data_IF_389410428866
#
_entry.id   IF_389410428866
#
_cell.length_a   1.000
_cell.length_b   1.000
_cell.length_c   1.000
_cell.angle_alpha   90.00
_cell.angle_beta   90.00
_cell.angle_gamma   90.00
#
_symmetry.space_group_name_H-M   'P 1'
#
loop_
_entity.id
_entity.type
_entity.pdbx_description
1 polymer ?
#
# COMPACT_ATOMS: atom_id res chain seq x y z
N UNK A 1 -28.29 -34.74 23.48
CA UNK A 1 -27.49 -35.02 21.65
C UNK A 1 -27.78 -33.51 20.91
N UNK A 2 -29.39 -32.76 21.08
CA UNK A 2 -29.83 -31.78 20.15
C UNK A 2 -28.81 -30.45 20.86
N UNK A 3 -28.16 -29.99 22.09
CA UNK A 3 -27.23 -29.32 22.81
C UNK A 3 -25.99 -29.13 22.02
N UNK A 4 -25.18 -30.26 22.03
CA UNK A 4 -24.05 -30.35 21.34
C UNK A 4 -24.04 -30.15 20.14
N UNK A 5 -25.02 -30.58 19.11
CA UNK A 5 -25.60 -30.34 17.58
C UNK A 5 -25.10 -28.86 17.48
N UNK A 6 -26.03 -27.84 18.97
CA UNK A 6 -26.07 -26.58 18.41
C UNK A 6 -24.98 -25.90 18.53
N UNK A 7 -24.37 -25.97 19.47
CA UNK A 7 -23.00 -25.59 19.63
C UNK A 7 -22.00 -25.92 19.02
N UNK A 8 -21.78 -26.50 18.13
CA UNK A 8 -21.14 -27.17 16.90
C UNK A 8 -21.14 -26.19 15.83
N UNK A 9 -22.62 -26.46 15.77
CA UNK A 9 -23.23 -25.87 14.64
C UNK A 9 -22.55 -23.91 14.80
N UNK A 10 -23.01 -23.36 15.71
CA UNK A 10 -22.51 -22.09 16.01
C UNK A 10 -20.94 -21.60 15.91
N UNK A 11 -20.01 -22.56 16.26
CA UNK A 11 -18.45 -22.56 16.26
C UNK A 11 -18.14 -23.24 14.58
N UNK A 12 -18.78 -23.45 14.01
CA UNK A 12 -18.27 -23.91 12.66
C UNK A 12 -18.28 -22.22 11.77
N UNK A 13 -19.77 -21.46 12.57
CA UNK A 13 -19.91 -20.14 11.28
C UNK A 13 -18.70 -19.44 11.85
N UNK A 14 -18.59 -19.05 12.90
CA UNK A 14 -17.09 -18.22 13.49
C UNK A 14 -16.09 -18.57 12.58
N UNK A 15 -15.64 -19.74 12.04
CA UNK A 15 -14.56 -20.25 11.24
C UNK A 15 -15.32 -19.99 10.27
N UNK A 16 -16.01 -19.82 9.04
CA UNK A 16 -16.66 -19.27 7.91
C UNK A 16 -16.04 -17.93 7.19
N UNK A 17 -15.74 -16.95 8.18
CA UNK A 17 -16.02 -15.60 8.09
C UNK A 17 -14.82 -15.10 7.72
N UNK A 18 -13.84 -15.17 6.67
CA UNK A 18 -12.36 -14.47 6.60
C UNK A 18 -12.33 -13.04 7.17
N UNK A 19 -10.94 -12.87 7.69
CA UNK A 19 -10.35 -11.75 8.07
C UNK A 19 -9.20 -11.10 7.26
N UNK A 20 -9.83 -10.19 7.09
CA UNK A 20 -8.47 -9.40 5.91
C UNK A 20 -7.55 -8.84 6.73
N UNK A 21 -6.04 -9.32 6.13
CA UNK A 21 -4.70 -8.25 6.96
C UNK A 21 -4.59 -7.49 6.10
N UNK A 22 -4.44 -6.29 5.81
CA UNK A 22 -3.67 -5.56 5.08
C UNK A 22 -2.38 -5.21 4.69
N UNK A 23 -1.79 -5.69 4.17
CA UNK A 23 -0.19 -5.78 4.06
C UNK A 23 0.66 -4.49 3.74
N UNK A 24 -0.53 -3.62 2.59
CA UNK A 24 0.02 -1.93 2.26
C UNK A 24 -0.89 -1.71 2.27
N UNK A 25 -0.77 -0.08 2.44
CA UNK A 25 -2.27 0.83 2.08
C UNK A 25 -1.95 1.03 0.69
N UNK A 26 -3.21 1.73 0.65
CA UNK A 26 -3.69 2.70 -0.63
C UNK A 26 -3.31 3.86 -0.33
N UNK A 27 -2.20 4.32 -1.28
CA UNK A 27 -1.14 5.53 -1.68
C UNK A 27 -1.77 6.54 -2.70
N UNK A 28 -2.22 7.88 -2.82
CA UNK A 28 -2.35 8.00 -3.78
C UNK A 28 -1.62 9.80 -3.28
N UNK A 29 -1.98 10.51 -4.34
CA UNK A 29 -0.56 11.79 -4.54
C UNK A 29 -0.77 12.20 -5.88
N UNK A 30 0.21 13.05 -6.20
CA UNK A 30 0.62 13.67 -7.39
C UNK A 30 2.11 13.47 -7.46
N UNK A 31 2.42 13.61 -8.79
CA UNK A 31 4.29 13.92 -9.04
C UNK A 31 4.24 15.29 -10.20
N UNK A 32 5.30 15.62 -9.64
CA UNK A 32 5.61 17.25 -10.49
C UNK A 32 6.70 17.39 -10.94
N UNK A 33 7.25 17.87 -11.83
CA UNK A 33 8.66 18.30 -12.27
C UNK A 33 9.00 19.32 -11.34
N UNK A 34 9.95 18.83 -10.66
CA UNK A 34 11.05 20.12 -9.50
C UNK A 34 11.28 20.98 -10.27
N UNK A 35 11.81 21.53 -11.90
CA UNK A 35 12.51 22.44 -12.03
C UNK A 35 10.88 23.13 -12.78
N UNK A 36 10.61 22.52 -13.53
CA UNK A 36 8.97 23.40 -14.38
C UNK A 36 7.95 24.03 -13.37
N UNK A 37 7.68 23.10 -12.16
CA UNK A 37 7.00 23.17 -11.58
C UNK A 37 5.62 22.51 -12.24
N UNK A 38 5.44 21.94 -13.34
CA UNK A 38 4.33 21.17 -13.90
C UNK A 38 3.54 20.06 -13.49
N UNK A 39 3.03 19.86 -13.61
CA UNK A 39 2.59 18.28 -13.23
C UNK A 39 2.89 17.37 -14.04
N UNK A 40 3.30 16.13 -14.02
CA UNK A 40 3.63 15.00 -14.65
C UNK A 40 2.90 14.24 -15.20
N UNK A 41 2.04 14.80 -16.35
CA UNK A 41 0.63 14.29 -17.03
C UNK A 41 0.52 13.05 -17.76
N UNK A 42 -0.40 12.40 -17.70
CA UNK A 42 -0.53 11.08 -18.81
C UNK A 42 0.38 10.41 -18.94
N UNK A 43 1.67 10.13 -18.05
CA UNK A 43 2.82 9.40 -18.37
C UNK A 43 2.47 8.26 -17.55
N UNK A 44 3.33 7.11 -18.15
CA UNK A 44 3.74 6.02 -17.59
C UNK A 44 4.56 5.68 -16.98
N UNK A 45 4.69 5.37 -15.86
CA UNK A 45 5.74 5.66 -14.78
C UNK A 45 5.95 4.12 -14.08
N UNK A 46 7.08 3.68 -13.00
CA UNK A 46 6.73 3.02 -12.00
C UNK A 46 6.69 3.60 -10.73
N UNK A 47 5.21 3.29 -9.98
CA UNK A 47 5.11 3.84 -8.54
C UNK A 47 4.86 2.36 -7.60
N UNK A 48 5.11 2.28 -6.28
CA UNK A 48 4.86 1.07 -6.07
C UNK A 48 5.69 0.60 -4.55
N UNK A 49 5.72 -0.50 -4.17
CA UNK A 49 6.44 -0.89 -2.76
C UNK A 49 7.41 -1.43 -2.83
N UNK A 50 7.95 -1.89 -4.47
CA UNK A 50 9.35 -2.38 -3.98
C UNK A 50 9.61 -1.82 -5.19
N UNK A 51 11.39 -1.84 -5.74
CA UNK A 51 12.18 -0.94 -6.49
C UNK A 51 11.81 -0.95 -7.84
N UNK A 52 10.85 -1.92 -8.21
CA UNK A 52 9.84 -1.07 -9.63
C UNK A 52 11.02 -2.06 -10.61
N UNK A 53 11.47 -3.23 -10.55
CA UNK A 53 12.16 -4.23 -11.42
C UNK A 53 11.00 -4.92 -12.05
N UNK A 54 9.78 -4.72 -12.16
CA UNK A 54 8.85 -5.54 -12.54
C UNK A 54 7.96 -4.57 -13.67
N UNK A 55 7.96 -4.46 -14.80
CA UNK A 55 7.32 -3.17 -16.13
C UNK A 55 6.00 -4.15 -15.93
N UNK A 56 5.71 -4.99 -15.40
CA UNK A 56 4.42 -5.33 -15.70
C UNK A 56 3.47 -4.47 -14.71
N UNK A 57 3.95 -3.28 -13.92
CA UNK A 57 3.28 -2.81 -12.38
C UNK A 57 3.42 -1.27 -12.77
N UNK A 58 3.51 -0.45 -14.26
CA UNK A 58 3.66 0.74 -14.54
C UNK A 58 2.17 1.04 -13.99
N UNK A 59 2.37 1.96 -13.35
CA UNK A 59 1.03 3.06 -12.96
C UNK A 59 0.80 4.45 -14.11
N UNK A 60 -0.36 5.00 -14.54
CA UNK A 60 -0.30 6.20 -15.75
C UNK A 60 -0.91 7.13 -14.49
N UNK A 61 0.26 8.14 -14.79
CA UNK A 61 -0.75 9.09 -14.22
C UNK A 61 -1.81 10.27 -14.67
N UNK A 62 -3.10 11.34 -14.11
CA UNK A 62 -3.87 11.73 -14.58
C UNK A 62 -3.33 12.66 -15.02
N UNK A 63 -4.13 14.06 -15.92
CA UNK A 63 -4.07 15.37 -16.68
C UNK A 63 -3.82 15.88 -15.64
N UNK A 64 -3.52 15.94 -13.94
CA UNK A 64 -3.23 16.33 -13.11
C UNK A 64 -1.92 15.88 -12.45
N UNK A 65 -1.51 14.79 -13.04
CA UNK A 65 -0.27 14.27 -12.42
C UNK A 65 -0.57 13.18 -11.23
N UNK A 66 -1.92 12.81 -11.04
CA UNK A 66 -2.38 12.21 -9.93
C UNK A 66 -2.00 10.71 -10.17
N UNK A 67 -1.67 9.80 -9.12
CA UNK A 67 -1.41 8.85 -9.28
C UNK A 67 -1.94 7.48 -7.52
N UNK A 68 -2.11 6.77 -8.05
CA UNK A 68 -3.02 5.87 -7.28
C UNK A 68 -2.39 4.24 -6.84
N UNK A 69 -1.67 3.83 -5.98
CA UNK A 69 -1.32 2.85 -5.52
C UNK A 69 -2.49 2.03 -4.90
N UNK A 70 -3.10 1.23 -5.33
CA UNK A 70 -3.61 -0.19 -5.01
C UNK A 70 -3.31 -0.56 -3.45
N UNK A 71 -3.94 -0.61 -2.12
CA UNK A 71 -3.69 -1.58 -1.58
C UNK A 71 -3.17 -3.22 -1.56
N UNK A 72 -2.68 -3.77 -1.00
CA UNK A 72 -2.13 -4.89 -0.75
C UNK A 72 -3.18 -5.92 0.97
N UNK A 73 -3.77 -6.45 0.76
CA UNK A 73 -4.70 -7.50 1.58
C UNK A 73 -4.49 -8.56 1.20
N UNK A 74 -4.20 -9.41 2.66
CA UNK A 74 -4.61 -10.91 2.47
C UNK A 74 -5.77 -11.41 3.51
N UNK A 75 -6.46 -12.51 2.98
CA UNK A 75 -7.38 -12.95 3.95
C UNK A 75 -7.23 -14.23 4.72
N UNK A 76 -7.47 -14.23 5.79
CA UNK A 76 -7.24 -15.96 6.53
C UNK A 76 -8.45 -16.40 7.59
N UNK A 77 -8.65 -17.26 7.72
CA UNK A 77 -9.96 -17.57 8.44
C UNK A 77 -9.48 -17.84 9.79
N UNK A 78 -8.63 -19.06 10.33
CA UNK A 78 -8.22 -19.68 11.46
C UNK A 78 -6.99 -19.00 12.04
N UNK A 79 -6.50 -19.34 11.04
CA UNK A 79 -4.42 -19.07 11.37
C UNK A 79 -4.21 -17.48 10.91
N UNK A 80 -3.38 -16.47 12.24
CA UNK A 80 -3.41 -15.31 11.47
C UNK A 80 -1.86 -15.90 10.80
N UNK A 81 -1.80 -15.37 9.76
CA UNK A 81 0.16 -15.18 9.17
C UNK A 81 0.60 -14.85 9.93
N UNK A 82 2.15 -14.87 9.86
CA UNK A 82 3.29 -14.12 10.42
C UNK A 82 3.86 -13.19 9.94
N UNK A 83 2.73 -11.97 10.69
CA UNK A 83 2.96 -11.05 10.70
C UNK A 83 3.80 -9.96 10.11
N UNK A 84 5.04 -9.96 11.20
CA UNK A 84 6.21 -9.78 11.43
C UNK A 84 7.37 -10.13 10.37
N UNK A 85 6.97 -11.17 9.97
CA UNK A 85 7.71 -11.50 8.41
C UNK A 85 6.97 -10.75 7.13
N UNK A 86 5.97 -10.60 7.00
CA UNK A 86 5.31 -10.10 6.04
C UNK A 86 4.87 -8.53 6.01
N UNK A 87 5.40 -7.58 6.99
CA UNK A 87 5.20 -6.62 7.11
C UNK A 87 6.50 -5.70 7.14
N UNK A 88 7.44 -6.51 7.10
CA UNK A 88 8.80 -6.13 7.38
C UNK A 88 9.54 -5.38 6.61
N UNK A 89 8.66 -4.95 5.52
CA UNK A 89 9.02 -3.57 4.13
C UNK A 89 8.69 -2.38 4.76
N UNK A 90 9.91 -1.76 4.78
CA UNK A 90 9.94 -0.11 5.54
C UNK A 90 8.31 0.37 4.61
N UNK A 91 8.26 1.64 5.18
CA UNK A 91 7.16 2.52 4.32
C UNK A 91 7.39 3.03 3.23
N UNK A 92 7.84 2.59 2.41
CA UNK A 92 8.50 3.84 1.68
C UNK A 92 7.67 3.44 0.09
N UNK A 93 7.51 4.19 -0.96
CA UNK A 93 7.46 3.96 -2.10
C UNK A 93 8.36 4.61 -3.42
N UNK A 94 8.52 3.71 -4.13
CA UNK A 94 9.50 4.05 -5.35
C UNK A 94 8.88 4.64 -6.54
N UNK A 95 9.42 5.39 -6.98
CA UNK A 95 8.91 6.53 -7.64
C UNK A 95 9.95 6.62 -9.26
N UNK A 96 9.91 5.90 -10.07
CA UNK A 96 10.27 5.99 -11.62
C UNK A 96 9.70 6.29 -12.75
N UNK A 97 10.25 7.62 -13.43
CA UNK A 97 9.20 7.93 -14.58
C UNK A 97 10.70 8.36 -15.52
N UNK A 98 10.76 7.86 -17.01
CA UNK A 98 11.36 8.36 -17.98
C UNK A 98 11.78 9.55 -17.76
N UNK A 99 13.17 9.89 -17.92
CA UNK A 99 13.43 11.09 -18.04
C UNK A 99 13.82 11.75 -16.43
N UNK A 100 13.31 11.16 -15.49
CA UNK A 100 13.29 11.65 -14.17
C UNK A 100 14.31 10.99 -13.19
N UNK A 101 14.99 11.42 -12.07
CA UNK A 101 15.82 10.52 -10.89
C UNK A 101 14.44 9.36 -10.36
N UNK A 102 15.01 8.32 -9.83
CA UNK A 102 14.48 7.67 -8.95
C UNK A 102 14.30 8.06 -7.69
N UNK A 103 13.14 7.95 -7.59
CA UNK A 103 12.74 8.68 -5.99
C UNK A 103 11.92 7.68 -5.06
N UNK A 104 12.67 8.24 -3.89
CA UNK A 104 12.01 7.42 -2.80
C UNK A 104 12.11 8.06 -1.94
N UNK A 105 10.21 8.12 -1.46
CA UNK A 105 9.06 8.67 -0.57
C UNK A 105 9.44 7.85 0.42
N UNK A 106 9.34 8.09 1.73
CA UNK A 106 9.06 7.37 3.16
C UNK A 106 7.50 8.28 3.03
N UNK A 107 6.75 7.14 3.67
CA UNK A 107 4.87 7.63 4.18
C UNK A 107 5.09 7.31 5.51
N UNK A 108 5.58 6.81 6.32
CA UNK A 108 5.71 6.89 7.76
C UNK A 108 5.00 7.85 8.47
N UNK A 109 5.18 8.84 8.21
CA UNK A 109 4.63 10.11 8.67
C UNK A 109 5.44 10.34 10.06
N UNK A 110 6.67 9.65 10.19
CA UNK A 110 7.72 9.89 11.43
C UNK A 110 6.71 8.93 12.79
N UNK A 111 5.87 7.93 12.56
CA UNK A 111 5.24 6.50 13.30
C UNK A 111 6.50 5.16 12.81
N UNK A 112 6.84 4.87 13.91
CA UNK A 112 7.29 3.64 13.92
C UNK A 112 6.64 2.52 13.98
N UNK A 113 6.72 1.45 13.08
CA UNK A 113 6.20 0.23 12.68
C UNK A 113 5.53 -0.54 14.27
N UNK A 114 6.61 -0.35 15.30
CA UNK A 114 6.43 -0.80 16.73
C UNK A 114 5.64 -0.26 17.47
N UNK A 115 4.77 0.88 17.04
CA UNK A 115 3.88 1.19 17.99
C UNK A 115 2.41 1.22 17.64
N UNK A 116 2.15 0.22 16.96
CA UNK A 116 1.26 -0.39 16.20
C UNK A 116 0.44 -1.89 17.34
N UNK A 117 0.19 -0.93 18.27
CA UNK A 117 -0.17 -2.00 19.38
C UNK A 117 -1.67 -3.26 18.95
N UNK A 118 -2.41 -2.53 17.96
CA UNK A 118 -3.62 -3.50 17.94
C UNK A 118 -3.62 -3.37 16.16
N UNK A 119 -3.89 -4.94 15.71
CA UNK A 119 -4.42 -5.12 14.19
C UNK A 119 -3.88 -4.04 13.54
N UNK A 120 -2.44 -4.38 13.01
CA UNK A 120 -1.89 -3.54 12.10
C UNK A 120 -3.16 -2.99 10.82
N UNK A 121 -3.72 -4.12 10.40
CA UNK A 121 -4.37 -4.06 9.27
C UNK A 121 -6.08 -3.06 9.25
N UNK A 122 -5.99 -2.68 10.99
CA UNK A 122 -7.34 -1.77 10.85
C UNK A 122 -6.62 -0.11 10.10
N UNK A 123 -5.04 0.42 10.47
CA UNK A 123 -5.10 1.55 10.13
C UNK A 123 -4.35 1.41 8.35
N UNK A 124 -4.76 0.57 7.83
CA UNK A 124 -3.97 0.35 6.93
C UNK A 124 -5.88 0.68 5.80
N UNK A 125 -6.60 0.85 6.02
CA UNK A 125 -7.62 1.97 5.90
C UNK A 125 -7.46 2.94 5.56
N UNK A 126 -6.41 3.45 6.03
CA UNK A 126 -6.22 4.73 6.25
C UNK A 126 -5.35 5.10 4.40
N UNK A 127 -6.30 5.78 3.87
CA UNK A 127 -6.02 6.38 2.33
C UNK A 127 -4.71 7.04 2.46
N UNK A 128 -3.38 6.83 2.48
CA UNK A 128 -2.30 7.79 2.33
C UNK A 128 -2.45 8.91 1.10
N UNK A 129 -2.57 10.10 1.44
CA UNK A 129 -2.30 10.86 0.63
C UNK A 129 -0.75 11.52 0.87
N UNK A 130 0.49 11.00 -0.02
CA UNK A 130 1.38 11.85 0.63
C UNK A 130 2.02 13.33 -0.56
N UNK A 131 0.43 13.70 -0.74
CA UNK A 131 0.55 14.91 -1.44
C UNK A 131 1.33 15.25 -2.95
N UNK A 132 1.70 16.24 -2.88
CA UNK A 132 2.88 16.58 -3.94
C UNK A 132 4.12 16.02 -3.93
N UNK A 133 4.70 14.91 -4.68
CA UNK A 133 6.04 14.42 -4.99
C UNK A 133 6.89 15.45 -6.05
N UNK A 134 8.04 16.22 -5.79
CA UNK A 134 8.80 16.77 -6.66
C UNK A 134 9.53 15.68 -7.20
N UNK A 135 9.93 15.34 -8.68
CA UNK A 135 10.63 14.81 -9.13
C UNK A 135 11.93 15.29 -9.97
N UNK A 136 12.40 15.02 -9.78
CA UNK A 136 14.41 15.74 -10.51
C UNK A 136 14.48 15.20 -11.83
N UNK A 137 14.44 16.05 -12.55
CA UNK A 137 15.07 15.39 -14.42
C UNK A 137 15.99 15.16 -14.07
N UNK A 138 16.42 14.03 -15.14
CA UNK A 138 18.03 13.63 -15.35
C UNK A 138 18.93 14.82 -16.21
N UNK A 139 18.12 15.83 -16.75
CA UNK A 139 19.03 16.58 -17.28
C UNK A 139 18.05 17.89 -17.28
#
# INVERSE_FOLDING_TARGET
MKIILFVFCIGGLIACTPKNYYLKPEVNGQVFDSRTKAPITNAEGYIGYDLGLDESKKIKTDHTGSFKITPRAESYYIFAPNLKKMSNSAPQIYINFKGYLTKTYDYSNGKPLEDIKENPGARILEKIDVGIIYLEPEK
#
